data_IF_634799280746
#
_entry.id   IF_634799280746
#
_cell.length_a   1.000
_cell.length_b   1.000
_cell.length_c   1.000
_cell.angle_alpha   90.00
_cell.angle_beta   90.00
_cell.angle_gamma   90.00
#
_symmetry.space_group_name_H-M   'P 1'
#
loop_
_entity.id
_entity.type
_entity.pdbx_description
1 polymer ?
#
# COMPACT_ATOMS: atom_id res chain seq x y z
N UNK A 1 29.32 -1.32 -37.02
CA UNK A 1 29.34 -1.99 -35.45
C UNK A 1 27.76 -1.72 -35.72
N UNK A 2 27.16 -3.29 -35.74
CA UNK A 2 25.67 -3.44 -35.41
C UNK A 2 25.91 -3.70 -34.00
N UNK A 3 25.20 -3.03 -32.94
CA UNK A 3 24.55 -3.41 -31.75
C UNK A 3 23.96 -3.84 -31.81
N UNK A 4 23.93 -5.36 -31.59
CA UNK A 4 23.57 -6.27 -31.85
C UNK A 4 22.03 -6.07 -30.55
N UNK A 5 20.89 -5.19 -30.51
CA UNK A 5 20.12 -5.19 -29.84
C UNK A 5 18.79 -5.92 -29.38
N UNK A 6 19.46 -6.49 -28.07
CA UNK A 6 18.65 -7.82 -28.05
C UNK A 6 17.17 -7.90 -27.40
N UNK A 7 16.63 -8.66 -27.97
CA UNK A 7 14.94 -8.88 -27.50
C UNK A 7 14.67 -8.52 -26.05
N UNK A 8 16.20 -8.85 -24.66
CA UNK A 8 15.94 -8.38 -23.26
C UNK A 8 15.69 -6.82 -23.47
N UNK A 9 16.56 -5.78 -24.23
CA UNK A 9 16.34 -4.54 -24.04
C UNK A 9 15.36 -4.15 -24.49
N UNK A 10 14.22 -4.44 -25.36
CA UNK A 10 13.27 -4.19 -25.82
C UNK A 10 12.24 -4.68 -24.60
N UNK A 11 12.09 -5.26 -23.90
CA UNK A 11 11.40 -6.02 -22.99
C UNK A 11 11.70 -5.32 -21.44
N UNK A 12 13.26 -5.29 -21.24
CA UNK A 12 12.96 -4.15 -20.69
C UNK A 12 12.79 -2.67 -20.35
N UNK A 13 12.99 -2.07 -21.85
CA UNK A 13 12.21 -0.89 -22.10
C UNK A 13 10.57 -0.88 -21.96
N UNK A 14 9.89 -1.75 -22.01
CA UNK A 14 8.16 -2.19 -22.27
C UNK A 14 8.26 -2.27 -20.75
N UNK A 15 8.43 -3.14 -20.09
CA UNK A 15 8.54 -3.36 -18.22
C UNK A 15 8.55 -1.87 -18.11
N UNK A 16 9.24 -1.14 -18.03
CA UNK A 16 9.31 -0.32 -17.60
C UNK A 16 8.51 1.11 -17.78
N UNK A 17 8.46 1.42 -19.41
CA UNK A 17 7.35 1.65 -19.63
C UNK A 17 5.94 1.48 -19.00
N UNK A 18 5.22 0.04 -18.61
CA UNK A 18 4.46 -0.08 -18.57
C UNK A 18 3.95 0.05 -17.23
N UNK A 19 5.26 0.26 -16.03
CA UNK A 19 5.26 0.62 -14.75
C UNK A 19 5.22 1.75 -14.15
N UNK A 20 5.57 3.09 -14.82
CA UNK A 20 6.06 4.33 -14.86
C UNK A 20 4.67 5.28 -14.20
N UNK A 21 4.79 5.99 -13.57
CA UNK A 21 3.58 6.52 -12.76
C UNK A 21 3.63 7.99 -13.66
N UNK A 22 4.20 8.75 -14.45
CA UNK A 22 3.97 9.93 -15.02
C UNK A 22 4.54 9.70 -16.24
N UNK A 23 3.67 10.57 -16.95
CA UNK A 23 3.30 10.30 -18.64
C UNK A 23 4.83 11.41 -19.06
N UNK A 24 5.58 11.85 -18.51
CA UNK A 24 6.58 12.30 -18.64
C UNK A 24 7.91 11.32 -18.61
N UNK A 25 7.99 10.52 -17.47
CA UNK A 25 8.61 8.92 -17.67
C UNK A 25 8.20 7.85 -18.88
N UNK A 26 7.14 7.76 -19.27
CA UNK A 26 6.41 7.35 -19.74
C UNK A 26 6.97 7.68 -21.30
N UNK A 27 6.68 8.54 -21.76
CA UNK A 27 7.21 9.63 -22.96
C UNK A 27 8.54 9.04 -23.41
N UNK A 28 9.49 9.40 -22.22
CA UNK A 28 10.88 8.97 -22.28
C UNK A 28 11.00 7.71 -22.76
N UNK A 29 10.50 6.54 -22.03
CA UNK A 29 11.05 4.96 -22.30
C UNK A 29 10.24 4.64 -23.80
N UNK A 30 9.38 5.33 -24.12
CA UNK A 30 8.84 5.56 -25.72
C UNK A 30 9.69 6.04 -26.85
N UNK A 31 10.12 6.97 -26.32
CA UNK A 31 11.08 7.60 -27.30
C UNK A 31 12.87 6.71 -27.75
N UNK A 32 12.76 6.59 -26.04
CA UNK A 32 14.03 5.00 -26.35
C UNK A 32 13.52 3.74 -26.78
N UNK A 33 12.41 3.39 -26.93
CA UNK A 33 11.99 1.81 -27.46
C UNK A 33 11.59 2.48 -29.20
N UNK A 34 11.15 3.88 -29.47
CA UNK A 34 11.31 4.05 -31.08
C UNK A 34 12.98 4.08 -31.44
N UNK A 35 13.72 4.62 -30.50
CA UNK A 35 14.96 4.36 -31.44
C UNK A 35 15.86 3.09 -31.42
N UNK A 36 15.21 2.26 -30.13
CA UNK A 36 16.27 0.73 -29.87
C UNK A 36 15.25 0.44 -31.07
N UNK A 37 13.68 0.25 -31.28
CA UNK A 37 13.40 -0.95 -32.10
C UNK A 37 11.91 -0.47 -32.77
N UNK A 38 11.82 0.29 -33.53
CA UNK A 38 10.99 0.86 -34.29
C UNK A 38 9.53 -0.18 -34.47
N UNK A 39 9.66 -1.24 -35.19
CA UNK A 39 8.31 -2.02 -35.36
C UNK A 39 7.43 -2.48 -33.70
N UNK A 40 8.46 -2.77 -33.14
CA UNK A 40 8.15 -2.56 -31.31
C UNK A 40 7.36 -1.57 -31.01
N UNK A 41 8.08 -0.19 -31.07
CA UNK A 41 7.08 0.61 -30.90
C UNK A 41 5.60 1.10 -31.78
N UNK A 42 5.69 1.27 -32.53
CA UNK A 42 4.43 0.91 -34.22
C UNK A 42 3.67 0.04 -33.19
N UNK A 43 4.08 -1.10 -33.30
CA UNK A 43 3.15 -2.27 -32.46
C UNK A 43 2.75 -2.19 -30.95
N UNK A 44 3.02 -1.61 -30.17
CA UNK A 44 2.56 -0.99 -28.82
C UNK A 44 1.69 0.15 -28.98
N UNK A 45 2.08 0.57 -30.00
CA UNK A 45 1.21 2.11 -30.32
C UNK A 45 -0.21 1.79 -30.60
N UNK A 46 -0.13 0.76 -31.46
CA UNK A 46 -1.37 -0.01 -31.88
C UNK A 46 -2.14 -0.89 -30.94
N UNK A 47 -1.66 -1.20 -30.20
CA UNK A 47 -2.10 -2.31 -29.08
C UNK A 47 -2.96 -1.23 -28.34
N UNK A 48 -2.51 0.28 -27.88
CA UNK A 48 -3.32 0.65 -27.45
C UNK A 48 -2.48 0.92 -25.95
N UNK A 49 -2.07 2.05 -25.41
CA UNK A 49 -0.74 2.29 -24.54
C UNK A 49 -2.21 1.91 -22.92
N UNK A 50 -3.21 2.24 -23.38
CA UNK A 50 -4.58 1.80 -22.22
C UNK A 50 -4.43 0.61 -21.69
N UNK A 51 -4.54 -0.43 -22.08
CA UNK A 51 -4.20 -1.96 -21.82
C UNK A 51 -3.39 -2.52 -21.23
N UNK A 52 -1.54 -1.94 -20.97
CA UNK A 52 -0.66 -2.35 -20.74
C UNK A 52 -0.03 -1.32 -19.71
N UNK A 53 0.08 0.33 -20.26
CA UNK A 53 0.87 1.48 -19.46
C UNK A 53 -0.20 1.24 -18.12
N UNK A 54 0.19 1.62 -17.18
CA UNK A 54 -0.12 1.60 -15.41
C UNK A 54 -0.77 3.23 -15.97
N UNK A 55 0.32 4.17 -16.47
CA UNK A 55 -0.36 5.54 -16.52
C UNK A 55 -1.41 6.07 -17.14
N UNK A 56 -1.77 5.41 -18.39
CA UNK A 56 -2.60 5.47 -19.28
C UNK A 56 -3.76 4.28 -18.91
N UNK A 57 -3.83 3.57 -17.52
CA UNK A 57 -5.05 2.73 -17.24
C UNK A 57 -5.90 3.76 -16.65
N UNK A 58 -7.06 3.79 -16.90
CA UNK A 58 -8.02 4.27 -16.09
C UNK A 58 -8.65 3.54 -14.84
N UNK A 59 -8.17 2.33 -14.93
CA UNK A 59 -8.52 1.61 -13.43
C UNK A 59 -7.87 1.83 -12.55
N UNK A 60 -6.69 2.56 -12.50
CA UNK A 60 -5.58 3.45 -11.42
C UNK A 60 -6.51 4.22 -10.52
N UNK A 61 -7.59 4.98 -10.34
CA UNK A 61 -8.03 5.53 -9.58
C UNK A 61 -9.35 5.25 -9.12
N UNK A 62 -9.64 3.40 -9.18
CA UNK A 62 -10.42 2.94 -8.24
C UNK A 62 -9.19 2.04 -7.59
N UNK A 63 -8.25 1.49 -7.90
CA UNK A 63 -7.26 0.95 -7.18
C UNK A 63 -6.15 1.92 -6.24
N UNK A 64 -5.97 2.96 -6.18
CA UNK A 64 -5.58 3.55 -5.10
C UNK A 64 -6.39 3.99 -4.05
N UNK A 65 -7.86 4.62 -4.47
CA UNK A 65 -8.84 3.95 -3.52
C UNK A 65 -8.61 3.08 -2.78
N UNK A 66 -9.17 1.91 -3.33
CA UNK A 66 -9.58 0.84 -2.39
C UNK A 66 -8.62 0.43 -1.82
N UNK A 67 -7.06 0.47 -2.22
CA UNK A 67 -5.84 0.55 -1.39
C UNK A 67 -5.80 1.18 -0.21
N UNK A 68 -6.06 2.57 -0.26
CA UNK A 68 -6.39 3.46 0.37
C UNK A 68 -7.91 3.34 2.14
N UNK A 69 -8.63 2.82 1.39
CA UNK A 69 -9.82 2.84 1.67
C UNK A 69 -9.59 1.33 2.62
N UNK A 70 -8.96 0.59 2.34
CA UNK A 70 -8.46 -1.03 3.19
C UNK A 70 -7.59 -0.29 3.92
N UNK A 71 -6.44 0.55 3.81
CA UNK A 71 -5.23 0.89 4.95
C UNK A 71 -6.06 1.67 5.90
N UNK A 72 -6.85 2.74 5.74
CA UNK A 72 -7.61 3.51 6.33
C UNK A 72 -8.59 2.67 7.23
N UNK A 73 -9.27 1.70 6.82
CA UNK A 73 -10.17 1.27 7.63
C UNK A 73 -9.30 0.64 8.76
N UNK A 74 -7.97 -0.41 8.11
CA UNK A 74 -6.77 -1.46 8.93
C UNK A 74 -6.67 -0.26 10.04
N UNK A 75 -5.89 1.22 9.70
CA UNK A 75 -5.58 2.30 10.94
C UNK A 75 -6.76 2.33 11.70
N UNK A 76 -8.12 2.59 11.34
CA UNK A 76 -9.29 2.91 11.91
C UNK A 76 -9.27 1.24 12.96
N UNK A 77 -9.23 0.42 12.28
CA UNK A 77 -9.83 -1.14 13.25
C UNK A 77 -8.47 -1.57 14.34
N UNK A 78 -6.78 -0.87 13.93
CA UNK A 78 -5.93 -0.78 14.84
C UNK A 78 -6.20 0.11 16.27
N UNK A 79 -6.45 1.05 16.28
CA UNK A 79 -7.10 1.69 17.24
C UNK A 79 -8.29 1.10 18.28
N UNK A 80 -9.33 1.13 16.85
CA UNK A 80 -10.62 0.69 17.97
C UNK A 80 -10.05 -0.95 18.37
N UNK A 81 -8.96 -1.72 17.85
CA UNK A 81 -8.23 -3.30 18.99
C UNK A 81 -7.97 -2.84 20.56
N UNK A 82 -7.17 -1.60 20.10
CA UNK A 82 -6.59 -0.92 21.40
C UNK A 82 -7.25 -0.92 22.87
N UNK A 83 -8.46 0.17 21.97
CA UNK A 83 -9.68 0.87 22.50
C UNK A 83 -10.27 -0.44 23.68
N UNK A 84 -10.76 -1.25 22.92
CA UNK A 84 -11.84 -2.09 24.37
C UNK A 84 -10.71 -2.91 25.15
N UNK A 85 -9.57 -3.24 24.92
CA UNK A 85 -9.08 -3.84 25.60
C UNK A 85 -8.34 -2.88 26.63
N UNK A 86 -7.58 -1.72 26.27
CA UNK A 86 -7.67 -1.04 27.36
C UNK A 86 -8.60 -0.67 28.32
N UNK A 87 -9.91 -0.17 28.29
CA UNK A 87 -10.94 0.09 28.47
C UNK A 87 -11.20 -1.25 29.30
N UNK A 88 -11.01 -2.31 28.88
CA UNK A 88 -11.56 -3.31 29.64
C UNK A 88 -10.45 -3.75 30.89
N UNK A 89 -9.07 -3.69 30.29
CA UNK A 89 -8.02 -3.92 31.49
C UNK A 89 -7.89 -2.67 32.41
N UNK A 90 -8.43 -1.33 32.28
CA UNK A 90 -8.65 -0.45 33.23
C UNK A 90 -9.82 -0.76 34.28
N UNK A 91 -10.91 -1.10 33.66
CA UNK A 91 -12.06 -1.41 34.39
C UNK A 91 -11.89 -2.68 35.78
N UNK A 92 -11.05 -3.85 34.95
CA UNK A 92 -10.63 -4.60 35.69
C UNK A 92 -9.11 -4.51 36.68
N UNK A 93 -8.56 -3.33 36.57
CA UNK A 93 -7.70 -3.14 37.59
C UNK A 93 -8.06 -2.04 38.76
N UNK A 94 -9.15 -1.20 37.83
CA UNK A 94 -9.99 -0.59 39.10
C UNK A 94 -10.92 -1.63 40.06
N UNK A 95 -11.18 -2.45 39.67
CA UNK A 95 -12.19 -3.67 40.49
C UNK A 95 -11.59 -3.87 41.57
N UNK A 96 -10.11 -4.42 40.93
CA UNK A 96 -8.89 -5.43 42.05
C UNK A 96 -8.75 -4.49 43.00
N UNK A 97 -8.35 -3.14 42.32
CA UNK A 97 -7.57 -2.01 43.10
C UNK A 97 -8.38 -1.86 44.33
N UNK A 98 -9.75 -2.16 44.10
CA UNK A 98 -10.60 -1.62 44.87
C UNK A 98 -10.99 -2.54 46.02
N UNK A 99 -10.87 -4.07 45.76
CA UNK A 99 -11.05 -5.10 46.30
C UNK A 99 -10.04 -5.41 47.15
N UNK A 100 -8.82 -4.97 46.93
CA UNK A 100 -7.84 -5.48 47.95
C UNK A 100 -7.61 -4.19 48.36
N UNK A 101 -7.81 -2.96 48.67
CA UNK A 101 -7.66 -2.03 49.37
C UNK A 101 -8.86 -1.70 50.66
N UNK A 102 -10.33 -2.31 50.25
CA UNK A 102 -11.33 -2.80 51.42
C UNK A 102 -10.96 -4.04 51.89
N UNK A 103 -10.00 -5.44 51.37
CA UNK A 103 -9.78 -6.07 52.48
C UNK A 103 -8.42 -5.77 53.09
N UNK A 104 -7.64 -4.76 52.77
CA UNK A 104 -6.73 -3.89 53.64
C UNK A 104 -6.99 -3.16 55.50
N UNK A 105 -8.00 -2.59 54.42
CA UNK A 105 -9.11 -1.66 55.71
C UNK A 105 -9.25 -2.45 56.63
N UNK A 106 -10.01 -3.79 56.11
CA UNK A 106 -10.59 -4.80 56.89
C UNK A 106 -9.70 -5.13 57.87
N UNK A 107 -8.46 -5.78 57.10
CA UNK A 107 -7.69 -6.22 58.09
C UNK A 107 -7.03 -5.37 59.50
N UNK A 108 -6.64 -3.80 58.75
CA UNK A 108 -6.33 -3.36 59.77
C UNK A 108 -7.00 -2.78 60.72
N UNK A 109 -8.82 -3.03 60.91
CA UNK A 109 -9.75 -2.75 61.77
C UNK A 109 -9.47 -3.62 62.43
N UNK A 110 -9.63 -5.43 62.28
CA UNK A 110 -9.27 -6.12 62.96
C UNK A 110 -8.13 -6.31 64.07
N UNK A 111 -6.79 -5.59 64.04
CA UNK A 111 -5.89 -5.54 64.98
C UNK A 111 -6.09 -4.28 65.90
N UNK A 112 -7.23 -3.80 65.90
CA UNK A 112 -7.38 -2.68 67.30
C UNK A 112 -8.95 -2.96 67.98
#
# INVERSE_FOLDING_TARGET
MAISITRKDVAAIMDKAASVYTEFKYNQCMADLRNVHKNAFDYVEATGPHKWSRVHCRQRRYMVMTINVTECINSCLKFARQLPMLTLAEFIRNMLQRWFHDRHLVAQSMHH
#
